data_IF_264251504516
#
_entry.id   IF_264251504516
#
_cell.length_a   1.000
_cell.length_b   1.000
_cell.length_c   1.000
_cell.angle_alpha   90.00
_cell.angle_beta   90.00
_cell.angle_gamma   90.00
#
_symmetry.space_group_name_H-M   'P 1'
#
loop_
_entity.id
_entity.type
_entity.pdbx_description
1 polymer ?
#
# COMPACT_ATOMS: atom_id res chain seq x y z
N UNK A 1 -13.19 -37.18 6.51
CA UNK A 1 -12.70 -36.02 7.63
C UNK A 1 -12.58 -35.25 6.73
N UNK A 2 -13.53 -33.81 7.30
CA UNK A 2 -13.90 -33.14 6.78
C UNK A 2 -12.93 -31.76 7.51
N UNK A 3 -12.12 -31.13 6.64
CA UNK A 3 -11.39 -30.24 6.78
C UNK A 3 -11.54 -29.08 7.34
N UNK A 4 -11.48 -28.81 8.87
CA UNK A 4 -12.00 -27.65 9.59
C UNK A 4 -11.22 -26.13 9.42
N UNK A 5 -11.54 -25.80 7.97
CA UNK A 5 -11.78 -24.43 7.34
C UNK A 5 -12.31 -23.34 7.76
N UNK A 6 -13.16 -23.78 8.53
CA UNK A 6 -14.17 -22.99 9.45
C UNK A 6 -13.37 -22.48 11.01
N UNK A 7 -12.72 -23.67 11.82
CA UNK A 7 -12.33 -22.99 12.93
C UNK A 7 -10.70 -22.15 12.71
N UNK A 8 -9.76 -22.68 11.52
CA UNK A 8 -9.04 -22.13 10.95
C UNK A 8 -9.07 -20.29 10.80
N UNK A 9 -9.82 -20.58 9.97
CA UNK A 9 -10.19 -18.80 9.49
C UNK A 9 -11.01 -18.15 10.43
N UNK A 10 -11.56 -19.00 11.37
CA UNK A 10 -11.91 -17.59 13.26
C UNK A 10 -11.11 -17.59 13.72
N UNK A 11 -9.89 -18.66 14.22
CA UNK A 11 -8.61 -18.18 15.05
C UNK A 11 -7.79 -16.65 13.88
N UNK A 12 -7.74 -16.96 13.05
CA UNK A 12 -7.47 -15.76 11.63
C UNK A 12 -7.44 -14.44 11.57
N UNK A 13 -9.10 -14.55 11.81
CA UNK A 13 -9.90 -12.98 11.87
C UNK A 13 -9.75 -12.59 13.25
N UNK A 14 -9.71 -13.66 14.40
CA UNK A 14 -9.34 -13.39 15.90
C UNK A 14 -8.12 -12.57 15.88
N UNK A 15 -7.23 -12.96 15.26
CA UNK A 15 -5.64 -12.25 15.28
C UNK A 15 -5.72 -11.05 15.18
N UNK A 16 -6.09 -11.39 13.04
CA UNK A 16 -6.26 -9.82 12.55
C UNK A 16 -6.99 -8.88 13.67
N UNK A 17 -8.36 -9.24 14.06
CA UNK A 17 -9.16 -8.27 15.04
C UNK A 17 -8.38 -7.65 16.05
N UNK A 18 -7.87 -8.61 16.91
CA UNK A 18 -6.08 -8.21 17.94
C UNK A 18 -5.23 -7.42 17.72
N UNK A 19 -4.59 -7.28 17.24
CA UNK A 19 -3.25 -6.92 16.60
C UNK A 19 -2.85 -6.42 15.14
N UNK A 20 -3.85 -6.35 14.19
CA UNK A 20 -3.94 -4.95 13.45
C UNK A 20 -4.69 -4.07 13.51
N UNK A 21 -4.54 -2.64 12.57
CA UNK A 21 -5.06 -1.28 12.97
C UNK A 21 -6.41 -1.50 12.39
N UNK A 22 -7.20 -2.64 11.97
CA UNK A 22 -9.02 -3.03 12.32
C UNK A 22 -8.68 -3.49 13.31
N UNK A 23 -10.21 -3.08 14.54
CA UNK A 23 -10.62 -3.98 15.30
C UNK A 23 -12.14 -4.52 15.47
N UNK A 24 -12.49 -4.72 14.17
CA UNK A 24 -13.58 -5.05 13.61
C UNK A 24 -14.07 -5.88 12.53
N UNK A 25 -14.98 -6.08 12.01
CA UNK A 25 -14.66 -7.70 10.79
C UNK A 25 -15.55 -6.30 9.89
N UNK A 26 -16.41 -4.93 10.36
CA UNK A 26 -16.99 -4.66 9.87
C UNK A 26 -16.30 -3.37 8.83
N UNK A 27 -14.76 -3.30 9.42
CA UNK A 27 -14.02 -2.27 9.24
C UNK A 27 -13.10 -2.95 8.15
N UNK A 28 -12.84 -3.90 8.48
CA UNK A 28 -12.13 -5.21 7.47
C UNK A 28 -12.63 -5.10 6.33
N UNK A 29 -14.01 -5.18 6.25
CA UNK A 29 -14.78 -5.56 5.20
C UNK A 29 -14.97 -4.66 4.08
N UNK A 30 -15.22 -3.39 4.93
CA UNK A 30 -15.32 -1.77 4.22
C UNK A 30 -14.13 -1.91 3.50
N UNK A 31 -12.46 -2.24 3.77
CA UNK A 31 -11.62 -2.62 3.02
C UNK A 31 -11.35 -3.26 1.73
N UNK A 32 -12.14 -4.18 1.80
CA UNK A 32 -12.28 -5.22 0.85
C UNK A 32 -13.12 -4.52 -0.05
N UNK A 33 -14.55 -3.63 0.19
CA UNK A 33 -15.85 -2.90 -0.49
C UNK A 33 -14.94 -2.08 -1.41
N UNK A 34 -14.08 -1.29 -1.07
CA UNK A 34 -13.36 -0.56 -1.87
C UNK A 34 -12.72 -1.07 -3.18
N UNK A 35 -12.45 -2.09 -3.12
CA UNK A 35 -12.18 -2.76 -4.51
C UNK A 35 -12.54 -3.48 -4.80
N UNK A 36 -14.24 -3.37 -4.97
CA UNK A 36 -14.97 -4.25 -5.23
C UNK A 36 -15.71 -3.91 -7.11
N UNK A 37 -15.00 -2.74 -7.60
CA UNK A 37 -14.85 -2.07 -8.66
C UNK A 37 -14.46 -3.36 -9.62
N UNK A 38 -13.46 -4.21 -9.63
CA UNK A 38 -13.36 -5.01 -10.22
C UNK A 38 -12.93 -6.26 -9.93
N UNK A 39 -12.63 -7.74 -10.66
CA UNK A 39 -12.39 -9.32 -9.80
C UNK A 39 -11.75 -8.80 -9.26
N UNK A 40 -10.03 -8.87 -9.86
CA UNK A 40 -8.97 -8.79 -8.93
C UNK A 40 -7.96 -7.53 -9.17
N UNK A 41 -8.40 -7.32 -7.31
CA UNK A 41 -7.26 -6.19 -7.26
C UNK A 41 -6.37 -6.19 -5.91
N UNK A 42 -5.91 -5.79 -5.69
CA UNK A 42 -4.73 -6.36 -4.00
C UNK A 42 -4.89 -4.96 -3.78
N UNK A 43 -4.87 -4.80 -1.99
CA UNK A 43 -4.59 -3.57 -1.41
C UNK A 43 -3.95 -4.35 -0.55
N UNK A 44 -2.86 -3.12 -0.36
CA UNK A 44 -1.57 -3.61 0.72
C UNK A 44 -1.92 -2.58 1.99
N UNK A 45 -2.03 -2.54 2.89
CA UNK A 45 -2.08 -1.50 4.04
C UNK A 45 -0.71 -1.66 4.77
N UNK A 46 -0.17 -0.75 4.92
CA UNK A 46 1.31 -0.35 5.81
C UNK A 46 1.30 0.01 6.89
N UNK A 47 1.36 -0.50 8.33
CA UNK A 47 0.68 0.75 10.08
C UNK A 47 2.15 0.70 10.09
N UNK A 48 2.41 1.25 11.73
CA UNK A 48 3.77 1.59 12.29
C UNK A 48 4.90 1.90 11.40
N UNK A 49 4.47 2.44 10.87
CA UNK A 49 5.93 3.19 10.20
C UNK A 49 6.88 3.38 10.80
N UNK A 50 7.94 3.21 10.04
CA UNK A 50 9.47 3.90 11.17
C UNK A 50 9.53 5.11 10.73
N UNK A 51 9.83 5.34 12.19
CA UNK A 51 10.33 7.04 13.62
C UNK A 51 11.49 7.00 13.36
N UNK A 52 11.80 8.23 13.34
CA UNK A 52 13.31 8.60 13.57
C UNK A 52 13.47 9.17 15.01
N UNK A 53 14.82 9.05 15.48
CA UNK A 53 15.11 9.45 16.86
C UNK A 53 14.63 10.39 17.06
N UNK A 54 13.68 11.63 16.99
CA UNK A 54 13.10 12.53 17.35
C UNK A 54 11.21 12.44 17.59
N UNK A 55 11.18 10.60 17.01
CA UNK A 55 9.61 9.95 17.08
C UNK A 55 8.70 10.52 16.18
N UNK A 56 9.30 11.48 14.97
CA UNK A 56 8.98 11.44 13.88
C UNK A 56 8.98 10.45 12.70
N UNK A 57 7.70 10.75 11.92
CA UNK A 57 8.13 9.88 10.72
C UNK A 57 9.42 9.61 9.32
N UNK A 58 9.91 8.89 9.21
CA UNK A 58 11.01 8.92 8.21
C UNK A 58 10.48 9.17 6.90
N UNK A 59 9.26 9.15 6.30
CA UNK A 59 8.36 9.44 5.44
C UNK A 59 7.36 10.88 5.58
N UNK A 60 8.00 12.20 4.98
CA UNK A 60 7.08 12.86 4.75
C UNK A 60 5.87 12.96 4.20
N UNK A 61 4.56 13.27 4.68
CA UNK A 61 3.46 13.08 3.69
C UNK A 61 2.98 14.59 3.94
N UNK A 62 3.26 15.99 4.55
CA UNK A 62 3.00 17.19 4.94
C UNK A 62 3.64 18.17 4.13
N UNK A 63 5.05 17.97 3.80
CA UNK A 63 5.07 18.90 3.23
C UNK A 63 4.86 19.27 1.47
N UNK A 64 4.35 18.40 0.88
CA UNK A 64 3.93 18.51 -0.66
C UNK A 64 2.88 17.10 -0.79
N UNK A 65 2.10 17.88 -0.57
CA UNK A 65 0.46 16.80 -0.75
C UNK A 65 0.93 15.91 -2.16
N UNK A 66 1.27 15.98 -3.37
CA UNK A 66 1.35 15.27 -4.29
C UNK A 66 3.05 14.33 -4.29
N UNK A 67 3.57 13.98 -3.06
CA UNK A 67 4.83 13.36 -2.75
C UNK A 67 4.67 12.54 -1.83
N UNK A 68 5.70 11.75 -1.22
CA UNK A 68 6.01 10.68 -0.24
C UNK A 68 7.32 11.28 -0.45
N UNK A 69 8.20 12.24 0.43
CA UNK A 69 9.29 12.37 1.02
C UNK A 69 9.61 11.55 1.88
N UNK A 70 11.54 11.78 1.93
CA UNK A 70 12.09 10.53 2.82
C UNK A 70 12.81 11.91 3.59
N UNK A 71 12.54 12.25 4.77
CA UNK A 71 13.47 13.30 5.46
C UNK A 71 14.76 12.93 5.90
N UNK A 72 15.25 11.46 5.75
CA UNK A 72 16.63 11.44 6.02
C UNK A 72 17.10 11.82 4.69
N UNK A 73 16.84 11.92 3.53
CA UNK A 73 17.51 11.83 2.15
C UNK A 73 17.63 13.46 2.04
N UNK A 74 16.70 14.49 2.62
CA UNK A 74 16.56 16.04 2.53
C UNK A 74 17.77 16.47 3.51
N UNK A 75 18.23 15.83 4.80
CA UNK A 75 18.82 16.31 5.28
C UNK A 75 20.43 15.97 5.20
N UNK A 76 20.74 15.42 4.24
CA UNK A 76 22.21 14.96 3.93
C UNK A 76 22.42 16.05 2.53
N UNK A 77 22.94 17.31 3.41
CA UNK A 77 23.27 18.46 2.17
C UNK A 77 24.77 17.80 1.49
N UNK A 78 24.99 16.58 1.80
CA UNK A 78 26.48 15.88 0.89
C UNK A 78 25.73 14.92 0.31
N UNK A 79 24.88 14.60 -1.32
CA UNK A 79 24.16 13.76 -1.97
C UNK A 79 24.62 12.96 -2.21
N UNK A 80 25.38 11.73 -1.03
CA UNK A 80 25.97 10.28 -1.29
C UNK A 80 25.14 9.65 -0.64
N UNK A 81 24.37 10.15 0.45
CA UNK A 81 23.65 9.03 1.54
C UNK A 81 22.25 8.53 0.48
N UNK A 82 22.02 8.72 -0.59
CA UNK A 82 20.39 8.20 -1.60
C UNK A 82 20.76 7.43 -2.53
N UNK A 83 22.22 6.93 -2.34
CA UNK A 83 22.38 5.77 -3.37
C UNK A 83 22.94 4.68 -2.95
N UNK A 84 23.13 4.40 -1.85
CA UNK A 84 23.39 2.97 -1.54
C UNK A 84 22.68 2.17 -1.09
N UNK A 85 21.43 2.78 -0.50
CA UNK A 85 20.09 2.11 -0.51
C UNK A 85 18.95 1.99 -1.40
N UNK A 86 18.94 3.17 -2.62
CA UNK A 86 18.36 2.66 -3.47
C UNK A 86 19.04 1.72 -4.73
N UNK A 87 20.61 1.14 -4.62
CA UNK A 87 21.47 0.68 -5.54
C UNK A 87 21.10 -1.07 -5.18
N UNK A 88 20.91 -1.59 -4.17
CA UNK A 88 21.12 -2.56 -3.60
C UNK A 88 19.38 -3.33 -3.67
N UNK A 89 18.48 -2.34 -2.94
CA UNK A 89 16.97 -2.88 -3.22
C UNK A 89 16.43 -3.03 -4.51
N UNK A 90 17.34 -2.29 -5.32
CA UNK A 90 16.66 -2.03 -6.89
C UNK A 90 17.35 -3.26 -7.54
N UNK A 91 18.59 -3.60 -7.30
CA UNK A 91 19.24 -5.03 -8.59
C UNK A 91 18.48 -6.03 -8.01
N UNK A 92 17.84 -6.65 -6.73
CA UNK A 92 17.61 -7.75 -6.23
C UNK A 92 15.75 -7.49 -6.94
N UNK A 93 15.01 -6.82 -6.87
CA UNK A 93 13.74 -6.55 -7.79
C UNK A 93 13.88 -6.58 -9.41
N UNK A 94 14.90 -6.04 -9.85
CA UNK A 94 14.89 -5.90 -10.99
C UNK A 94 15.62 -7.11 -11.84
N UNK A 95 16.29 -8.07 -11.35
CA UNK A 95 17.34 -9.32 -11.07
C UNK A 95 15.78 -10.13 -11.22
N UNK A 96 14.34 -10.55 -10.32
CA UNK A 96 13.65 -11.26 -10.43
C UNK A 96 13.20 -10.96 -11.58
N UNK A 97 12.34 -9.19 -11.55
CA UNK A 97 11.52 -8.88 -13.20
C UNK A 97 12.20 -9.40 -14.11
N UNK A 98 13.68 -9.59 -14.32
CA UNK A 98 14.64 -10.13 -16.08
C UNK A 98 13.98 -11.25 -15.64
N UNK A 99 14.20 -12.26 -15.13
CA UNK A 99 14.35 -13.62 -15.03
C UNK A 99 12.20 -14.09 -15.27
N UNK A 100 11.30 -13.86 -15.06
CA UNK A 100 10.66 -13.58 -15.36
C UNK A 100 9.53 -12.87 -16.97
N UNK A 101 10.98 -12.20 -18.15
CA UNK A 101 10.35 -12.24 -19.07
C UNK A 101 9.55 -10.84 -18.97
N UNK A 102 9.31 -10.27 -17.82
CA UNK A 102 8.69 -8.49 -17.93
C UNK A 102 9.67 -7.71 -17.74
N UNK A 103 9.63 -6.81 -18.60
CA UNK A 103 11.19 -5.47 -18.40
C UNK A 103 10.36 -4.61 -17.03
N UNK A 104 11.25 -4.64 -16.22
CA UNK A 104 10.59 -3.82 -15.48
C UNK A 104 9.73 -2.01 -15.85
N UNK A 105 10.73 -1.92 -17.30
CA UNK A 105 10.01 -1.06 -17.81
C UNK A 105 8.66 -1.19 -18.71
N UNK A 106 8.44 -2.45 -19.19
CA UNK A 106 6.64 -2.62 -19.54
C UNK A 106 5.70 -2.92 -18.38
N UNK A 107 6.22 -2.76 -17.25
CA UNK A 107 5.30 -2.89 -15.90
C UNK A 107 4.64 -1.76 -15.78
N UNK A 108 6.41 -0.98 -15.47
CA UNK A 108 6.29 1.02 -15.67
C UNK A 108 5.05 1.38 -16.53
N UNK A 109 5.67 0.97 -17.56
CA UNK A 109 4.65 2.06 -18.44
C UNK A 109 3.17 1.55 -18.29
N UNK A 110 2.48 0.49 -17.76
CA UNK A 110 1.34 0.43 -17.59
C UNK A 110 0.55 0.48 -16.50
N UNK A 111 1.71 0.73 -15.70
CA UNK A 111 1.49 1.19 -13.90
C UNK A 111 1.06 2.75 -13.76
N UNK A 112 -0.25 3.33 -13.38
CA UNK A 112 -0.95 4.19 -13.17
C UNK A 112 -0.55 4.86 -11.49
N UNK A 113 0.85 5.77 -11.31
CA UNK A 113 1.12 5.68 -10.22
C UNK A 113 0.58 7.35 -9.49
N UNK A 114 -0.05 6.84 -8.77
CA UNK A 114 -0.66 8.05 -7.95
C UNK A 114 -0.28 8.01 -6.37
N UNK A 115 0.31 9.64 -6.27
CA UNK A 115 0.53 9.97 -4.84
C UNK A 115 -0.57 10.80 -4.05
N UNK A 116 -0.36 10.54 -2.98
CA UNK A 116 -1.31 11.73 -2.02
C UNK A 116 -3.00 11.61 -2.36
N UNK A 117 -3.62 11.21 -2.89
CA UNK A 117 -4.61 11.11 -3.03
C UNK A 117 -5.94 11.13 -1.90
N UNK A 118 -6.60 11.46 -0.90
CA UNK A 118 -7.32 11.74 -0.36
C UNK A 118 -9.17 11.33 -1.19
N UNK A 119 -9.01 9.66 -0.95
CA UNK A 119 -10.57 9.30 -1.74
C UNK A 119 -11.85 9.74 -0.96
N UNK A 120 -12.01 10.81 -1.31
CA UNK A 120 -13.42 11.53 -1.18
C UNK A 120 -14.10 10.45 -1.81
N UNK A 121 -15.36 9.62 -1.57
CA UNK A 121 -15.66 8.96 -2.09
C UNK A 121 -16.87 9.74 -2.67
N UNK A 122 -17.14 10.02 -3.63
CA UNK A 122 -18.40 10.38 -4.80
C UNK A 122 -19.08 9.28 -4.85
N UNK A 123 -19.86 9.01 -4.07
CA UNK A 123 -21.11 8.19 -3.93
C UNK A 123 -22.06 9.16 -3.62
N UNK A 124 -22.55 9.81 -5.03
CA UNK A 124 -23.54 10.16 -5.75
C UNK A 124 -24.61 9.94 -6.95
N UNK A 125 -24.89 9.14 -6.97
CA UNK A 125 -26.49 9.09 -8.05
C UNK A 125 -25.96 9.00 -9.60
N UNK A 126 -26.33 8.13 -10.22
CA UNK A 126 -27.19 7.52 -11.46
C UNK A 126 -27.82 6.49 -11.20
N UNK A 127 -28.75 6.54 -10.36
CA UNK A 127 -30.50 5.91 -10.58
C UNK A 127 -31.46 6.92 -10.73
N UNK A 128 -31.68 6.96 -11.91
CA UNK A 128 -32.73 7.20 -12.22
C UNK A 128 -32.64 8.30 -13.31
N UNK A 129 -33.01 7.74 -14.82
CA UNK A 129 -34.10 8.51 -15.61
C UNK A 129 -34.97 7.38 -16.79
N UNK A 130 -36.01 7.17 -16.31
CA UNK A 130 -37.07 6.59 -16.81
C UNK A 130 -37.14 7.43 -17.92
N UNK A 131 -37.08 6.62 -18.91
CA UNK A 131 -38.45 6.57 -20.08
C UNK A 131 -37.85 5.53 -20.85
#
# INVERSE_FOLDING_TARGET
>A
MEHDGSQESLNNLNAILKHSVFNSEDELKEQLRSLLQSRKKTKIIISNLKRMDDGELELDFSSDERDIRCREADLTSTGQATSKYRTSLQSSVIEFLAAEGCSAANIHARMKTVYGEMCISDCSSQMGENF
#
